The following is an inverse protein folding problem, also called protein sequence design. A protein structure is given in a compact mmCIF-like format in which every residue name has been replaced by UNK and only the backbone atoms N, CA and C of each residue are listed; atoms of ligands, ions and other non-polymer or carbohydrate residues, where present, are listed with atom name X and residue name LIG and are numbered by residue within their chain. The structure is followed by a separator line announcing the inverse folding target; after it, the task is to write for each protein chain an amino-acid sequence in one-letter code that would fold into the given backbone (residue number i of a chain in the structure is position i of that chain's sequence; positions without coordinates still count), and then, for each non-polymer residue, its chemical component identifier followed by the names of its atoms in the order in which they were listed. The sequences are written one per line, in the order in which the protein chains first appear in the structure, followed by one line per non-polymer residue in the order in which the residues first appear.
data_IF_718288241434
#
_entry.id   IF_718288241434
#
_cell.length_a   1.000
_cell.length_b   1.000
_cell.length_c   1.000
_cell.angle_alpha   90.00
_cell.angle_beta   90.00
_cell.angle_gamma   90.00
#
_symmetry.space_group_name_H-M   'P 1'
#
loop_
_entity.id
_entity.type
_entity.pdbx_description
1 polymer ?
#
# COMPACT_ATOMS: atom_id res chain seq x y z
N UNK A 1 33.12 21.78 -3.46
CA UNK A 1 31.67 20.97 -3.89
C UNK A 1 32.19 20.02 -2.94
N UNK A 2 30.98 20.49 -2.09
CA UNK A 2 30.52 19.54 -0.75
C UNK A 2 29.21 18.41 -1.21
N UNK A 3 30.25 17.02 -0.91
CA UNK A 3 29.28 16.09 -1.24
C UNK A 3 28.10 15.82 0.17
N UNK A 4 27.09 16.14 0.34
CA UNK A 4 26.51 16.04 1.32
C UNK A 4 25.82 14.11 1.07
N UNK A 5 26.54 13.07 1.58
CA UNK A 5 25.93 11.62 2.24
C UNK A 5 24.76 12.08 2.98
N UNK A 6 23.98 11.54 2.26
CA UNK A 6 22.86 11.16 2.98
C UNK A 6 23.04 9.71 3.15
N UNK A 7 22.85 9.94 4.96
CA UNK A 7 22.47 8.74 6.01
C UNK A 7 21.30 8.16 5.38
N UNK A 8 21.38 6.75 5.13
CA UNK A 8 19.86 6.31 5.10
C UNK A 8 19.62 5.72 6.35
N UNK A 9 18.92 6.62 7.40
CA UNK A 9 18.27 6.08 8.49
C UNK A 9 16.90 5.79 7.74
N UNK A 10 16.76 4.49 7.97
CA UNK A 10 15.70 4.01 6.78
C UNK A 10 14.28 3.93 8.75
N UNK A 11 13.45 5.24 8.20
CA UNK A 11 12.34 5.15 9.52
C UNK A 11 12.07 3.87 9.81
N UNK A 12 12.29 3.68 10.74
CA UNK A 12 12.00 2.51 12.02
C UNK A 12 10.31 2.46 11.67
N UNK A 13 9.47 1.91 11.28
CA UNK A 13 8.34 1.73 12.11
C UNK A 13 8.25 1.76 13.22
N UNK A 14 8.42 2.78 14.25
CA UNK A 14 8.79 3.25 15.67
C UNK A 14 7.41 1.85 16.41
N UNK A 15 8.16 0.84 16.41
CA UNK A 15 7.54 -0.16 17.52
C UNK A 15 7.86 0.43 18.62
N UNK A 16 6.86 0.75 19.22
CA UNK A 16 6.23 1.16 20.45
C UNK A 16 5.39 -0.39 20.62
N UNK A 17 6.27 -0.89 21.57
CA UNK A 17 5.47 -2.44 22.76
C UNK A 17 4.91 -3.03 21.64
N UNK A 18 5.80 -3.81 20.57
CA UNK A 18 4.74 -4.68 19.66
C UNK A 18 3.64 -4.41 18.88
N UNK A 19 3.18 -2.94 19.06
CA UNK A 19 2.18 -2.73 18.32
C UNK A 19 2.17 -1.21 16.77
N UNK A 20 1.43 -1.63 15.57
CA UNK A 20 1.75 -1.00 14.80
C UNK A 20 0.53 -0.07 15.06
N UNK A 21 1.02 1.45 15.28
CA UNK A 21 0.36 2.76 15.26
C UNK A 21 0.99 3.60 14.26
N UNK A 22 0.87 3.83 13.52
CA UNK A 22 1.19 5.39 12.37
C UNK A 22 0.22 6.37 12.96
N UNK A 23 1.04 7.56 13.01
CA UNK A 23 1.36 8.47 13.35
C UNK A 23 0.35 9.25 12.53
N UNK A 24 1.18 9.49 11.06
CA UNK A 24 1.00 10.08 10.40
C UNK A 24 0.22 9.39 9.15
N UNK A 25 -0.75 9.24 8.17
CA UNK A 25 -0.86 8.51 7.12
C UNK A 25 -0.74 9.71 6.15
N UNK A 26 -0.13 9.40 4.72
CA UNK A 26 -0.08 9.83 3.84
C UNK A 26 -1.59 9.05 2.52
N UNK A 27 -2.47 9.85 2.10
CA UNK A 27 -3.28 9.44 1.32
C UNK A 27 -3.22 10.82 0.11
N UNK A 28 -2.39 10.00 -0.99
CA UNK A 28 -2.16 10.31 -2.39
C UNK A 28 -3.23 10.09 -3.48
N UNK A 29 -3.93 11.21 -3.68
CA UNK A 29 -5.07 11.09 -4.77
C UNK A 29 -4.85 11.69 -5.94
N UNK A 30 -5.26 11.31 -6.99
CA UNK A 30 -5.51 11.97 -8.27
C UNK A 30 -6.93 11.89 -9.45
N UNK A 31 -7.92 12.00 -8.08
CA UNK A 31 -9.66 11.92 -7.71
C UNK A 31 -10.30 11.13 -8.71
N UNK A 32 -9.36 9.75 -9.46
CA UNK A 32 -9.67 9.03 -10.00
C UNK A 32 -10.73 8.24 -9.22
N UNK A 33 -11.88 6.96 -9.64
CA UNK A 33 -12.57 6.32 -9.13
C UNK A 33 -11.68 5.07 -8.12
N UNK A 34 -10.76 4.75 -8.28
CA UNK A 34 -9.89 4.01 -7.71
C UNK A 34 -8.65 4.68 -6.92
N UNK A 35 -8.41 5.87 -6.88
CA UNK A 35 -8.07 6.44 -5.75
C UNK A 35 -9.00 6.88 -4.76
N UNK A 36 -10.39 7.28 -5.18
CA UNK A 36 -11.00 7.52 -4.24
C UNK A 36 -11.41 6.15 -3.40
N UNK A 37 -11.88 5.17 -3.57
CA UNK A 37 -12.13 3.78 -3.35
C UNK A 37 -10.69 3.50 -1.99
N UNK A 38 -9.51 4.13 -2.46
CA UNK A 38 -8.15 3.99 -0.79
C UNK A 38 -8.93 4.90 0.43
N UNK A 39 -9.51 5.66 -0.33
CA UNK A 39 -9.89 6.98 0.81
C UNK A 39 -10.69 6.21 2.12
N UNK A 40 -11.58 5.61 1.79
CA UNK A 40 -12.27 4.84 3.02
C UNK A 40 -11.28 3.92 4.24
N UNK A 41 -10.39 3.35 3.30
CA UNK A 41 -9.45 2.53 4.27
C UNK A 41 -8.18 3.16 5.00
N UNK A 42 -8.02 4.40 4.39
CA UNK A 42 -7.10 5.39 5.06
C UNK A 42 -7.99 6.07 6.07
N UNK A 43 -9.26 6.32 5.84
CA UNK A 43 -10.02 7.02 6.84
C UNK A 43 -10.23 6.07 8.12
N UNK A 44 -10.21 4.63 8.10
CA UNK A 44 -10.45 3.62 8.95
C UNK A 44 -9.24 3.52 9.79
N UNK A 45 -8.19 3.55 9.19
CA UNK A 45 -7.07 3.08 9.82
C UNK A 45 -6.58 4.46 10.45
N UNK A 46 -7.11 5.86 10.19
CA UNK A 46 -6.88 6.99 11.07
C UNK A 46 -7.77 6.97 12.28
N UNK A 47 -8.54 6.47 12.19
CA UNK A 47 -9.87 5.96 13.32
C UNK A 47 -9.27 5.52 14.42
N UNK A 48 -9.04 4.26 13.58
CA UNK A 48 -8.05 2.94 14.25
C UNK A 48 -7.42 3.57 15.39
N UNK A 49 -6.33 4.21 15.00
CA UNK A 49 -5.22 4.41 15.46
C UNK A 49 -4.70 5.79 16.17
N UNK A 50 -5.82 6.95 15.56
CA UNK A 50 -5.59 8.38 16.55
C UNK A 50 -4.77 8.82 15.26
N UNK A 51 -4.67 8.48 14.05
CA UNK A 51 -3.57 9.18 13.18
C UNK A 51 -4.66 10.72 12.50
N UNK A 52 -3.24 11.61 12.01
CA UNK A 52 -3.59 12.67 10.95
C UNK A 52 -3.60 11.60 9.30
N UNK A 53 -4.30 12.38 9.22
CA UNK A 53 -4.57 12.20 7.45
C UNK A 53 -3.83 13.48 6.99
N UNK A 54 -3.16 13.30 5.72
CA UNK A 54 -2.35 13.74 4.99
C UNK A 54 -2.91 13.56 3.86
N UNK A 55 -3.97 14.47 3.12
CA UNK A 55 -4.29 14.15 1.74
C UNK A 55 -3.64 15.00 0.72
N UNK A 56 -2.66 14.46 -0.57
CA UNK A 56 -1.98 14.74 -1.50
C UNK A 56 -2.56 14.83 -2.57
N UNK A 57 -2.49 16.03 -3.52
CA UNK A 57 -2.86 16.02 -4.90
C UNK A 57 -1.87 17.01 -5.61
N UNK A 58 -1.38 15.99 -6.64
CA UNK A 58 0.02 16.60 -7.46
C UNK A 58 -0.70 16.39 -8.66
N UNK A 59 -0.44 18.09 -9.32
CA UNK A 59 -0.80 18.76 -10.64
C UNK A 59 0.16 18.46 -11.09
N UNK A 60 0.73 17.17 -12.01
CA UNK A 60 1.81 16.84 -12.91
C UNK A 60 2.00 17.42 -14.73
N UNK A 61 3.18 18.45 -14.32
CA UNK A 61 3.50 18.88 -15.76
C UNK A 61 3.04 18.02 -17.08
N UNK A 62 2.70 16.50 -16.97
CA UNK A 62 2.38 15.72 -17.98
C UNK A 62 0.76 15.98 -18.00
N UNK A 63 0.34 15.99 -17.13
CA UNK A 63 -1.30 16.15 -17.13
C UNK A 63 -1.82 17.19 -17.46
N UNK A 64 -0.87 18.46 -17.51
CA UNK A 64 -1.50 20.07 -17.90
C UNK A 64 -0.97 19.93 -19.14
N UNK A 65 -0.39 19.33 -19.76
CA UNK A 65 0.72 18.88 -21.47
C UNK A 65 -0.55 18.60 -22.12
N UNK A 66 -0.97 17.26 -21.87
CA UNK A 66 -2.17 16.61 -21.70
C UNK A 66 -3.67 17.28 -22.22
N UNK A 67 -3.35 18.53 -21.52
CA UNK A 67 -5.28 19.16 -21.59
C UNK A 67 -4.70 20.22 -22.21
N UNK A 68 -4.08 20.97 -22.12
CA UNK A 68 -3.19 22.00 -22.73
C UNK A 68 -3.09 22.29 -24.82
N UNK A 69 -2.77 20.40 -25.30
CA UNK A 69 -2.79 20.35 -26.77
C UNK A 69 -1.39 21.20 -27.24
N UNK A 70 -0.92 21.96 -26.53
CA UNK A 70 -0.08 22.85 -27.30
C UNK A 70 -0.22 24.04 -27.39
N UNK A 71 -1.10 24.79 -26.45
CA UNK A 71 -1.68 26.11 -26.34
C UNK A 71 -0.24 27.19 -26.36
N UNK A 72 -0.59 28.61 -26.11
CA UNK A 72 0.19 29.64 -25.60
C UNK A 72 0.83 29.46 -24.07
N UNK A 73 1.62 30.31 -24.03
CA UNK A 73 2.01 30.55 -22.36
C UNK A 73 0.72 31.49 -21.37
N UNK A 74 0.15 32.36 -22.33
CA UNK A 74 -0.95 32.59 -21.38
C UNK A 74 -2.27 31.65 -20.91
N UNK A 75 -2.64 31.19 -21.79
CA UNK A 75 -3.58 29.82 -22.24
C UNK A 75 -3.47 29.04 -20.89
N UNK A 76 -1.82 28.87 -20.79
CA UNK A 76 -1.35 27.56 -19.75
C UNK A 76 -1.62 28.46 -18.44
N UNK A 77 -1.06 29.34 -18.16
CA UNK A 77 -1.32 30.28 -16.54
C UNK A 77 -2.79 30.06 -16.34
N UNK A 78 -4.22 30.04 -17.20
CA UNK A 78 -5.24 30.28 -16.78
C UNK A 78 -5.35 28.52 -16.46
N UNK A 79 -5.24 27.86 -17.21
CA UNK A 79 -5.64 26.66 -17.29
C UNK A 79 -4.94 25.84 -15.85
N UNK A 80 -3.64 26.11 -15.60
CA UNK A 80 -3.27 26.30 -14.13
C UNK A 80 -3.90 26.49 -12.82
N UNK A 81 -4.59 27.73 -13.34
CA UNK A 81 -5.26 28.31 -11.85
C UNK A 81 -6.38 27.82 -11.74
N UNK A 82 -6.48 27.65 -12.63
CA UNK A 82 -7.72 26.61 -12.87
C UNK A 82 -8.05 25.17 -11.86
N UNK A 83 -6.88 24.71 -12.84
CA UNK A 83 -6.80 23.07 -12.29
C UNK A 83 -6.50 23.39 -11.24
N UNK A 84 -5.54 24.36 -10.19
CA UNK A 84 -5.29 24.60 -8.94
C UNK A 84 -6.60 24.74 -8.24
N UNK A 85 -7.18 26.00 -8.75
CA UNK A 85 -8.92 25.66 -7.71
C UNK A 85 -10.04 24.98 -7.77
N UNK A 86 -9.59 23.83 -8.86
CA UNK A 86 -10.45 22.91 -8.97
C UNK A 86 -9.58 21.48 -7.96
N UNK A 87 -8.54 21.49 -8.00
CA UNK A 87 -7.81 20.59 -7.40
C UNK A 87 -8.05 20.60 -5.23
N UNK A 88 -8.36 22.68 -5.55
CA UNK A 88 -8.44 22.42 -3.54
C UNK A 88 -9.50 22.63 -3.57
N UNK A 89 -10.60 23.18 -4.23
CA UNK A 89 -12.37 22.47 -4.09
C UNK A 89 -12.55 21.14 -3.24
N UNK A 90 -12.00 20.52 -4.44
CA UNK A 90 -12.01 19.48 -4.42
C UNK A 90 -11.07 18.13 -2.82
N UNK A 91 -10.05 18.30 -2.64
CA UNK A 91 -9.49 18.31 -1.50
C UNK A 91 -10.26 18.97 0.06
N UNK A 92 -10.32 20.31 -0.15
CA UNK A 92 -11.66 20.83 0.31
C UNK A 92 -12.96 19.04 1.25
N UNK A 93 -13.50 19.44 0.08
CA UNK A 93 -14.66 18.33 0.04
C UNK A 93 -14.31 17.15 0.95
N UNK A 94 -12.74 16.35 0.12
CA UNK A 94 -12.10 15.06 1.15
C UNK A 94 -12.40 15.89 2.65
N UNK A 95 -11.32 16.71 2.78
CA UNK A 95 -10.95 17.17 4.60
C UNK A 95 -13.16 17.30 5.02
N UNK A 96 -13.62 18.26 4.25
CA UNK A 96 -14.89 18.27 5.22
C UNK A 96 -15.49 16.76 5.48
N UNK A 97 -15.72 16.01 4.60
CA UNK A 97 -16.09 14.17 4.55
C UNK A 97 -15.40 13.58 5.54
N UNK A 98 -13.89 14.03 6.06
CA UNK A 98 -13.32 13.11 7.10
C UNK A 98 -13.95 13.23 8.37
N UNK A 99 -15.00 14.25 8.65
CA UNK A 99 -15.26 14.64 10.34
C UNK A 99 -14.25 14.95 11.79
N UNK A 100 -14.46 13.89 12.26
CA UNK A 100 -13.19 14.19 13.13
C UNK A 100 -11.90 14.07 13.27
N UNK A 101 -11.30 13.36 11.98
CA UNK A 101 -10.17 12.69 11.85
C UNK A 101 -9.42 14.31 11.85
N UNK A 102 -8.21 13.86 12.15
CA UNK A 102 -7.26 15.37 11.94
C UNK A 102 -6.53 15.17 10.66
N UNK A 103 -7.00 16.33 9.39
CA UNK A 103 -6.27 16.09 8.19
C UNK A 103 -5.64 17.37 7.90
N UNK A 104 -4.94 17.02 7.39
CA UNK A 104 -4.05 18.35 6.60
C UNK A 104 -4.29 17.84 5.08
N UNK A 105 -4.75 19.12 4.30
CA UNK A 105 -4.41 19.05 2.79
C UNK A 105 -3.49 19.72 1.58
N UNK A 106 -2.73 18.81 0.89
CA UNK A 106 -1.75 19.45 -0.29
C UNK A 106 -2.18 19.03 -1.89
N UNK A 107 -2.00 20.77 -2.27
CA UNK A 107 -1.83 20.98 -3.50
C UNK A 107 -0.53 20.83 -3.82
N UNK A 108 0.62 20.23 -4.87
CA UNK A 108 1.43 20.61 -5.13
C UNK A 108 1.65 20.25 -6.89
N UNK A 109 3.00 20.96 -7.35
CA UNK A 109 2.92 20.83 -8.53
C UNK A 109 4.36 20.16 -9.07
N UNK A 110 4.23 19.45 -10.24
CA UNK A 110 5.70 18.86 -10.66
C UNK A 110 5.57 17.60 -11.06
N UNK A 111 6.62 17.08 -10.63
CA UNK A 111 6.88 15.53 -10.00
C UNK A 111 6.44 14.84 -9.01
N UNK A 112 5.50 13.99 -9.50
CA UNK A 112 4.47 13.21 -8.60
C UNK A 112 5.35 12.65 -6.82
N UNK A 113 6.23 11.80 -7.31
CA UNK A 113 7.44 11.29 -6.43
C UNK A 113 8.22 12.58 -5.96
N UNK A 114 9.00 13.44 -6.46
CA UNK A 114 9.72 14.44 -5.24
C UNK A 114 8.81 15.53 -4.60
N UNK A 115 7.10 15.65 -5.19
CA UNK A 115 6.65 15.94 -3.80
C UNK A 115 6.16 15.44 -2.77
N UNK A 116 5.98 14.06 -2.87
CA UNK A 116 5.62 13.23 -1.97
C UNK A 116 6.37 12.46 -1.25
N UNK A 117 7.66 12.83 -1.71
CA UNK A 117 8.96 12.47 -0.85
C UNK A 117 9.59 13.99 0.22
N UNK A 118 9.22 14.54 0.04
CA UNK A 118 8.97 16.05 0.50
C UNK A 118 8.20 16.13 1.44
N UNK A 119 6.68 15.91 1.29
CA UNK A 119 6.03 15.34 2.54
C UNK A 119 5.98 14.81 3.06
N UNK A 120 6.56 13.28 3.46
CA UNK A 120 7.01 12.23 3.76
C UNK A 120 7.60 12.16 4.87
N UNK A 121 8.94 13.39 4.04
CA UNK A 121 9.90 13.75 4.84
C UNK A 121 9.97 14.78 6.08
N UNK A 122 8.78 15.45 5.84
CA UNK A 122 8.64 16.74 6.67
C UNK A 122 7.49 16.79 7.42
N UNK A 123 7.18 15.47 7.62
CA UNK A 123 5.36 15.23 8.54
C UNK A 123 5.53 13.74 8.74
N UNK A 124 7.16 13.18 8.90
CA UNK A 124 7.07 11.85 9.50
C UNK A 124 5.80 10.88 8.88
N UNK A 125 5.61 10.94 8.04
CA UNK A 125 4.96 9.91 7.49
C UNK A 125 5.30 8.29 7.67
N UNK A 126 4.30 7.58 8.40
CA UNK A 126 4.38 6.39 8.65
C UNK A 126 3.97 5.49 8.01
N UNK A 127 2.82 5.95 7.27
CA UNK A 127 2.03 4.80 6.53
C UNK A 127 1.39 5.51 4.72
N UNK A 128 1.58 4.74 4.02
CA UNK A 128 1.04 5.65 2.49
C UNK A 128 -0.07 4.73 2.20
N UNK A 129 -1.31 5.56 1.75
CA UNK A 129 -2.51 4.80 1.30
C UNK A 129 -2.40 5.01 0.19
N UNK A 130 -2.83 4.45 -1.25
CA UNK A 130 -2.78 4.97 -2.58
C UNK A 130 -4.07 3.84 -3.00
N UNK A 131 -4.31 4.75 -4.19
CA UNK A 131 -5.18 3.56 -5.16
C UNK A 131 -4.19 2.95 -6.27
N UNK A 132 -4.28 1.80 -6.79
CA UNK A 132 -3.27 1.26 -7.94
C UNK A 132 -3.71 1.54 -9.28
N UNK A 133 -4.49 2.09 -9.67
CA UNK A 133 -5.07 3.05 -11.02
C UNK A 133 -5.32 4.11 -10.96
N UNK A 134 -4.92 5.26 -11.65
CA UNK A 134 -5.03 6.44 -12.17
C UNK A 134 -5.80 6.61 -13.51
N UNK A 135 -6.09 8.30 -13.96
CA UNK A 135 -7.16 8.05 -14.77
C UNK A 135 -7.02 7.86 -16.18
N UNK A 136 -5.44 7.35 -15.72
CA UNK A 136 -4.83 7.02 -17.47
C UNK A 136 -5.00 5.08 -17.86
N UNK A 137 -6.19 4.48 -16.94
CA UNK A 137 -6.52 3.07 -17.24
C UNK A 137 -6.64 2.25 -18.17
N UNK A 138 -5.73 2.48 -19.77
CA UNK A 138 -5.28 1.87 -20.59
C UNK A 138 -4.86 0.70 -20.37
N UNK A 139 -5.69 -0.57 -20.02
CA UNK A 139 -5.19 -1.85 -19.91
C UNK A 139 -5.13 -2.43 -18.76
N UNK A 140 -6.43 -3.91 -18.90
CA UNK A 140 -6.50 -4.38 -17.75
C UNK A 140 -5.50 -4.96 -16.90
N UNK A 141 -4.40 -4.92 -16.71
CA UNK A 141 -3.34 -5.72 -15.88
C UNK A 141 -2.26 -4.62 -15.26
N UNK A 142 -2.44 -3.66 -15.95
CA UNK A 142 -0.67 -2.17 -15.58
C UNK A 142 -1.21 -1.34 -14.10
N UNK A 143 -0.17 -1.83 -12.90
CA UNK A 143 -0.09 -0.93 -12.29
C UNK A 143 0.01 0.95 -12.61
N UNK A 144 -0.42 1.76 -12.40
CA UNK A 144 -0.18 3.12 -12.23
C UNK A 144 1.07 3.61 -12.50
N UNK A 145 1.51 4.67 -13.01
CA UNK A 145 3.06 5.34 -13.12
C UNK A 145 3.17 5.58 -11.45
N UNK A 146 2.15 6.08 -10.91
CA UNK A 146 2.95 6.71 -9.54
C UNK A 146 2.47 5.97 -8.69
N UNK A 147 1.52 4.57 -8.78
CA UNK A 147 1.74 3.94 -7.79
C UNK A 147 2.67 3.43 -7.96
N UNK A 148 3.72 2.71 -8.62
CA UNK A 148 4.74 1.53 -9.07
C UNK A 148 5.89 2.70 -8.57
N UNK A 149 6.00 3.73 -8.71
CA UNK A 149 6.86 5.14 -8.53
C UNK A 149 6.99 4.78 -6.69
N UNK A 150 5.85 5.04 -6.37
CA UNK A 150 5.57 4.94 -5.05
C UNK A 150 5.88 3.44 -4.22
N UNK A 151 5.81 2.43 -4.58
CA UNK A 151 5.54 0.84 -4.23
C UNK A 151 7.27 1.15 -4.37
N UNK A 152 8.19 1.44 -5.68
CA UNK A 152 9.92 1.41 -5.31
C UNK A 152 10.22 2.13 -4.21
N UNK A 153 10.16 3.06 -4.36
CA UNK A 153 10.41 3.85 -3.33
C UNK A 153 10.05 4.56 -2.30
N UNK A 154 9.38 4.44 -1.76
CA UNK A 154 8.72 4.43 -0.21
C UNK A 154 9.43 4.38 1.15
N UNK A 155 9.81 4.79 1.59
CA UNK A 155 10.40 4.67 2.61
C UNK A 155 9.67 3.79 4.45
N UNK A 156 8.34 4.30 4.17
CA UNK A 156 7.60 3.70 4.72
C UNK A 156 6.85 2.54 4.33
N UNK A 157 6.04 1.50 4.93
CA UNK A 157 5.14 0.96 4.67
C UNK A 157 3.71 1.72 3.57
N UNK A 158 3.41 0.64 2.34
CA UNK A 158 2.48 1.26 1.48
C UNK A 158 1.40 0.50 1.72
N UNK A 159 -0.45 0.86 1.97
CA UNK A 159 -1.44 -0.10 1.78
C UNK A 159 -1.47 0.03 0.26
N UNK A 160 -1.40 -0.55 -0.70
CA UNK A 160 -2.78 -0.75 -2.23
C UNK A 160 -3.46 -0.93 -2.12
N UNK A 161 -4.67 -0.13 -2.87
CA UNK A 161 -6.02 -0.69 -2.98
C UNK A 161 -6.58 -0.52 -4.13
N UNK A 162 -6.44 -1.90 -4.92
CA UNK A 162 -7.13 -2.37 -6.48
C UNK A 162 -8.25 -2.26 -6.63
N UNK A 163 -8.52 -1.99 -7.86
CA UNK A 163 -10.30 -1.96 -8.53
C UNK A 163 -10.89 -3.39 -8.01
N UNK A 164 -9.97 -4.61 -8.13
CA UNK A 164 -10.83 -5.36 -7.35
C UNK A 164 -11.14 -5.84 -5.62
N UNK A 165 -11.11 -4.86 -4.84
CA UNK A 165 -11.35 -4.04 -3.91
C UNK A 165 -12.24 -3.72 -3.46
N UNK A 166 -12.76 -3.00 -4.68
CA UNK A 166 -14.05 -2.52 -4.39
C UNK A 166 -15.37 -3.41 -4.27
N UNK A 167 -15.40 -3.28 -3.17
CA UNK A 167 -17.10 -4.19 -2.89
C UNK A 167 -16.80 -5.32 -2.04
N UNK A 168 -15.48 -6.03 -1.51
CA UNK A 168 -15.42 -7.23 -1.15
C UNK A 168 -14.80 -6.59 0.75
N UNK A 169 -14.23 -5.28 0.71
CA UNK A 169 -13.75 -4.96 2.21
C UNK A 169 -14.96 -5.06 2.85
N UNK A 170 -15.53 -5.54 3.89
CA UNK A 170 -16.50 -4.97 4.28
C UNK A 170 -16.63 -3.48 5.30
N UNK A 171 -16.08 -2.60 4.56
CA UNK A 171 -16.57 -1.40 5.05
C UNK A 171 -17.64 -0.68 4.26
N UNK A 172 -18.53 -1.61 4.82
CA UNK A 172 -20.19 -0.86 4.79
C UNK A 172 -20.63 0.40 4.40
N UNK A 173 -20.95 0.27 3.37
CA UNK A 173 -21.29 1.09 2.52
C UNK A 173 -21.01 2.97 2.50
N UNK A 174 -20.17 3.17 1.71
CA UNK A 174 -20.08 4.85 1.38
C UNK A 174 -21.49 4.92 0.12
N UNK A 175 -23.02 4.86 0.81
CA UNK A 175 -24.18 5.93 0.08
C UNK A 175 -24.92 6.99 0.58
N UNK A 176 -23.92 7.75 0.16
CA UNK A 176 -24.12 8.98 0.67
C UNK A 176 -24.37 10.26 -0.14
N UNK A 177 -25.85 10.53 -0.63
CA UNK A 177 -25.77 12.04 -1.00
C UNK A 177 -25.75 12.76 0.61
N UNK A 178 -24.87 13.30 0.96
CA UNK A 178 -24.70 14.43 1.78
C UNK A 178 -24.81 13.44 3.33
N UNK A 179 -23.25 14.41 4.34
CA UNK A 179 -23.01 14.87 5.46
C UNK A 179 -23.01 13.21 6.16
N UNK A 180 -21.36 13.04 6.68
CA UNK A 180 -20.92 12.89 7.52
C UNK A 180 -20.43 10.97 6.67
N UNK A 181 -19.48 10.63 6.69
CA UNK A 181 -19.09 9.25 6.72
C UNK A 181 -19.00 8.57 7.57
N UNK A 182 -20.31 7.67 7.78
CA UNK A 182 -20.25 6.64 8.86
C UNK A 182 -19.43 6.03 9.47
N UNK A 183 -19.42 5.65 10.63
CA UNK A 183 -17.97 4.98 11.33
C UNK A 183 -17.87 3.64 10.76
N UNK A 184 -16.81 3.42 9.77
CA UNK A 184 -16.89 2.19 9.41
C UNK A 184 -15.25 1.46 10.28
N UNK A 185 -15.30 0.85 10.74
CA UNK A 185 -14.39 0.38 11.43
C UNK A 185 -13.39 -0.68 10.80
N UNK A 186 -12.39 -0.29 11.00
CA UNK A 186 -11.46 -1.83 10.30
C UNK A 186 -11.44 -2.84 11.03
N UNK A 187 -11.93 -4.02 10.32
CA UNK A 187 -11.96 -5.01 11.03
C UNK A 187 -10.63 -5.85 9.84
N UNK A 188 -9.71 -6.42 10.69
CA UNK A 188 -9.07 -7.50 9.59
C UNK A 188 -9.48 -9.18 10.24
N UNK A 189 -10.11 -10.13 10.07
CA UNK A 189 -10.27 -11.37 9.94
C UNK A 189 -9.05 -12.29 9.75
N UNK A 190 -8.54 -12.20 8.88
CA UNK A 190 -7.24 -13.08 8.10
C UNK A 190 -6.65 -11.97 7.40
N UNK A 191 -5.39 -12.24 7.58
CA UNK A 191 -4.46 -12.02 7.12
C UNK A 191 -3.37 -13.15 6.47
N UNK A 192 -2.84 -13.14 5.24
CA UNK A 192 -2.18 -13.35 4.80
C UNK A 192 -0.57 -13.05 4.10
N UNK A 193 0.40 -13.44 4.53
CA UNK A 193 1.74 -12.86 4.73
C UNK A 193 2.74 -13.58 3.83
N UNK A 194 2.78 -13.18 2.63
CA UNK A 194 3.64 -14.17 1.75
C UNK A 194 5.27 -13.42 1.55
N UNK A 195 6.10 -14.35 1.29
CA UNK A 195 7.50 -14.58 2.07
C UNK A 195 8.64 -15.15 0.93
N UNK A 196 9.30 -14.86 0.04
CA UNK A 196 10.30 -15.35 -0.34
C UNK A 196 11.68 -16.55 0.82
N UNK A 197 11.09 -15.87 1.99
CA UNK A 197 12.23 -16.75 2.88
C UNK A 197 13.25 -15.97 2.61
N UNK A 198 13.97 -14.94 2.31
CA UNK A 198 14.83 -14.19 2.49
C UNK A 198 16.04 -13.53 3.70
N UNK A 199 16.43 -13.00 3.21
CA UNK A 199 16.89 -11.96 5.65
C UNK A 199 15.81 -10.85 5.25
N UNK A 200 14.88 -10.00 4.05
CA UNK A 200 14.14 -9.28 4.20
C UNK A 200 12.65 -9.39 5.13
N UNK A 201 12.46 -10.91 4.94
CA UNK A 201 11.54 -11.79 5.88
C UNK A 201 11.35 -11.58 7.02
N UNK A 202 12.50 -11.23 7.97
CA UNK A 202 12.84 -10.82 8.63
C UNK A 202 12.31 -9.25 9.67
N UNK A 203 12.09 -8.65 8.71
CA UNK A 203 11.77 -6.99 8.96
C UNK A 203 9.76 -7.22 8.87
N UNK A 204 10.21 -7.99 7.70
CA UNK A 204 8.52 -7.94 7.49
C UNK A 204 7.61 -9.28 8.67
N UNK A 205 7.70 -9.97 8.82
CA UNK A 205 6.79 -10.94 9.14
C UNK A 205 6.90 -10.62 10.65
N UNK A 206 7.72 -10.01 11.47
CA UNK A 206 6.75 -8.99 12.84
C UNK A 206 5.91 -8.33 12.64
N UNK A 207 5.84 -7.50 11.17
CA UNK A 207 4.58 -6.44 11.00
C UNK A 207 3.68 -7.51 10.61
N UNK A 208 3.36 -8.13 10.04
CA UNK A 208 2.30 -9.70 10.03
C UNK A 208 1.63 -10.10 10.98
N UNK A 209 2.64 -10.37 11.88
CA UNK A 209 1.87 -11.06 13.57
C UNK A 209 1.79 -10.08 14.28
N UNK A 210 1.93 -8.72 14.19
CA UNK A 210 2.12 -7.47 15.46
C UNK A 210 0.64 -6.76 14.38
N UNK A 211 0.19 -6.81 13.75
CA UNK A 211 -0.97 -6.93 12.77
C UNK A 211 -2.04 -8.17 13.38
N UNK A 212 -1.71 -9.33 13.18
CA UNK A 212 -2.54 -10.34 13.45
C UNK A 212 -3.21 -10.43 14.94
N UNK A 213 -2.00 -10.13 16.05
CA UNK A 213 -2.43 -10.19 17.31
C UNK A 213 -2.91 -8.40 17.57
N UNK A 214 -2.98 -7.83 16.70
CA UNK A 214 -3.31 -6.39 17.52
C UNK A 214 -5.75 -6.51 16.62
N UNK A 215 -5.47 -7.49 15.75
CA UNK A 215 -6.49 -7.66 15.11
C UNK A 215 -7.27 -8.68 15.66
N UNK A 216 -6.36 -9.48 15.86
CA UNK A 216 -6.99 -10.99 16.79
C UNK A 216 -7.55 -11.55 15.51
N UNK A 217 -6.76 -11.36 14.16
CA UNK A 217 -6.56 -11.71 13.30
C UNK A 217 -6.05 -13.44 12.78
N UNK A 218 -6.99 -14.00 11.99
CA UNK A 218 -5.92 -15.45 11.40
C UNK A 218 -5.21 -15.45 10.99
N UNK A 219 -4.03 -15.81 10.95
CA UNK A 219 -2.19 -15.58 10.39
C UNK A 219 -2.22 -16.56 9.10
N UNK A 220 -2.11 -16.50 7.87
CA UNK A 220 -1.78 -17.78 6.97
C UNK A 220 0.05 -17.21 6.44
N UNK A 221 1.08 -17.77 6.49
CA UNK A 221 2.20 -17.77 6.02
C UNK A 221 2.34 -18.72 4.38
N UNK A 222 2.62 -17.45 3.72
CA UNK A 222 2.67 -18.45 2.54
C UNK A 222 4.46 -18.71 1.73
N UNK A 223 4.86 -19.69 1.65
CA UNK A 223 6.07 -19.46 0.58
C UNK A 223 5.62 -20.39 -0.74
N UNK A 224 5.92 -19.69 -1.74
CA UNK A 224 5.70 -20.30 -2.99
C UNK A 224 7.22 -20.80 -3.78
N UNK A 225 7.37 -22.10 -3.82
CA UNK A 225 8.35 -22.68 -4.68
C UNK A 225 8.09 -22.38 -6.12
N UNK A 226 8.66 -21.09 -7.36
CA UNK A 226 8.65 -20.66 -8.62
C UNK A 226 9.69 -22.22 -9.38
N UNK A 227 10.81 -22.87 -9.24
CA UNK A 227 11.43 -24.02 -9.44
C UNK A 227 11.19 -24.91 -9.64
N UNK A 228 10.17 -25.68 -10.06
CA UNK A 228 9.64 -27.28 -10.46
C UNK A 228 10.67 -28.02 -10.27
N UNK A 229 12.07 -28.02 -11.28
CA UNK A 229 12.64 -28.71 -11.50
C UNK A 229 13.89 -29.08 -10.29
N UNK A 230 13.60 -28.22 -9.20
CA UNK A 230 14.41 -29.07 -8.26
C UNK A 230 13.29 -29.58 -7.11
N UNK A 231 11.87 -30.17 -7.19
CA UNK A 231 11.16 -30.52 -6.71
C UNK A 231 11.60 -32.33 -7.23
N UNK A 232 11.44 -32.62 -7.95
CA UNK A 232 11.57 -34.11 -8.62
C UNK A 232 12.87 -34.43 -8.04
N UNK A 233 13.53 -34.09 -7.31
CA UNK A 233 14.91 -34.49 -6.97
C UNK A 233 15.08 -35.08 -5.62
N UNK A 234 14.62 -34.01 -4.60
CA UNK A 234 13.99 -34.62 -3.02
C UNK A 234 12.85 -33.65 -2.42
N UNK A 235 12.00 -34.83 -1.80
CA UNK A 235 10.79 -33.71 -1.15
C UNK A 235 11.87 -32.63 -0.31
N UNK A 236 13.01 -32.44 0.58
CA UNK A 236 13.68 -31.44 1.27
C UNK A 236 13.08 -30.21 1.18
N UNK A 237 12.77 -29.51 -0.29
CA UNK A 237 12.10 -28.02 -0.33
C UNK A 237 11.06 -27.82 0.46
N UNK A 238 10.17 -28.41 -0.19
CA UNK A 238 8.57 -28.44 0.99
C UNK A 238 9.12 -28.10 2.53
N UNK A 239 9.55 -29.26 2.84
CA UNK A 239 9.98 -29.39 4.18
C UNK A 239 10.78 -28.37 5.06
N UNK A 240 11.78 -28.12 4.35
CA UNK A 240 12.27 -26.61 4.48
C UNK A 240 11.68 -25.46 4.42
N UNK A 241 10.80 -25.19 3.35
CA UNK A 241 10.13 -24.25 3.61
C UNK A 241 9.29 -24.09 4.64
N UNK A 242 8.16 -24.72 5.08
CA UNK A 242 7.65 -25.29 6.01
C UNK A 242 8.42 -25.00 7.60
N UNK A 243 9.71 -25.24 7.89
CA UNK A 243 10.04 -25.34 8.88
C UNK A 243 10.86 -23.84 9.39
N UNK A 244 11.02 -23.20 7.75
CA UNK A 244 11.56 -21.57 7.97
C UNK A 244 10.43 -20.91 8.16
N UNK A 245 9.22 -21.33 7.48
CA UNK A 245 7.68 -20.32 7.78
C UNK A 245 7.60 -20.32 9.30
N UNK A 246 7.51 -21.74 9.73
CA UNK A 246 7.70 -21.95 11.29
C UNK A 246 8.60 -20.98 11.71
N UNK A 247 9.23 -20.80 12.05
CA UNK A 247 10.53 -20.22 12.52
C UNK A 247 10.49 -18.83 12.69
N UNK A 248 9.48 -17.93 11.80
CA UNK A 248 9.41 -16.30 11.65
C UNK A 248 8.48 -16.22 12.41
N UNK A 249 7.71 -17.48 13.22
CA UNK A 249 6.60 -17.35 14.12
C UNK A 249 7.48 -17.24 15.42
N UNK A 250 7.35 -16.38 16.51
CA UNK A 250 7.99 -16.41 18.06
C UNK A 250 6.88 -17.54 18.47
N UNK A 251 7.58 -18.28 19.35
CA UNK A 251 6.65 -19.23 20.31
C UNK A 251 5.81 -18.53 21.33
N UNK A 252 6.40 -16.95 21.69
CA UNK A 252 5.41 -16.57 22.60
C UNK A 252 4.49 -15.06 21.78
N UNK A 253 4.38 -15.08 20.54
CA UNK A 253 3.84 -14.56 19.71
C UNK A 253 2.35 -13.60 20.28
N UNK A 254 1.84 -14.62 21.08
CA UNK A 254 0.64 -14.62 22.02
C UNK A 254 -0.08 -13.95 20.56
N UNK A 255 -0.65 -14.92 19.61
CA UNK A 255 -1.88 -14.58 18.24
C UNK A 255 -2.67 -15.73 18.93
N UNK A 256 -3.91 -14.64 18.55
CA UNK A 256 -5.44 -15.73 19.11
C UNK A 256 -5.80 -16.86 18.34
N UNK A 257 -5.32 -17.04 17.33
CA UNK A 257 -5.06 -18.49 16.30
C UNK A 257 -3.55 -18.98 16.25
N UNK A 258 -3.62 -20.16 16.02
CA UNK A 258 -2.45 -21.04 15.63
C UNK A 258 -2.20 -20.46 13.62
N UNK A 259 -0.86 -19.80 13.70
CA UNK A 259 -0.95 -19.66 11.96
C UNK A 259 -0.62 -20.94 11.42
N UNK A 260 -1.11 -20.77 10.27
CA UNK A 260 -1.44 -21.55 8.82
C UNK A 260 -0.06 -21.24 8.11
N UNK A 261 -0.03 -22.50 7.86
CA UNK A 261 1.62 -22.44 7.31
C UNK A 261 1.59 -23.26 5.85
N UNK A 262 1.70 -22.32 5.08
CA UNK A 262 1.39 -22.93 3.41
C UNK A 262 2.96 -22.88 2.77
N UNK A 263 2.98 -24.10 1.97
CA UNK A 263 3.88 -23.91 1.11
C UNK A 263 3.65 -24.48 -0.33
N UNK A 264 3.19 -23.47 -1.27
CA UNK A 264 2.68 -23.80 -2.61
C UNK A 264 3.87 -23.96 -3.96
N UNK A 265 3.77 -24.33 -4.27
CA UNK A 265 4.49 -24.34 -6.02
C UNK A 265 3.74 -23.86 -7.50
N UNK A 266 4.53 -22.79 -8.21
CA UNK A 266 3.73 -22.02 -8.93
C UNK A 266 4.69 -20.51 -9.29
N UNK A 267 3.98 -20.24 -10.11
CA UNK A 267 4.05 -18.60 -10.09
C UNK A 267 3.65 -17.91 -8.92
N UNK A 268 4.45 -17.49 -8.49
CA UNK A 268 4.41 -16.99 -6.93
C UNK A 268 3.38 -15.82 -6.60
N UNK A 269 3.14 -15.04 -7.43
CA UNK A 269 1.65 -14.08 -7.86
C UNK A 269 0.12 -14.76 -7.82
N UNK A 270 0.38 -15.41 -8.80
CA UNK A 270 -1.34 -16.32 -8.93
C UNK A 270 -1.28 -17.48 -8.03
N UNK A 271 -0.32 -17.76 -7.01
CA UNK A 271 -0.80 -18.59 -5.86
C UNK A 271 -0.69 -17.85 -4.28
N UNK A 272 -0.35 -16.51 -4.01
CA UNK A 272 -0.49 -16.10 -3.33
C UNK A 272 -2.13 -15.56 -2.92
N UNK A 273 -2.87 -14.94 -4.39
CA UNK A 273 -3.91 -14.26 -5.16
C UNK A 273 -4.60 -15.27 -4.33
N UNK A 274 -4.62 -16.24 -5.30
CA UNK A 274 -5.50 -17.75 -5.11
C UNK A 274 -5.68 -18.44 -3.29
N UNK A 275 -4.36 -18.35 -2.63
CA UNK A 275 -4.24 -18.20 -1.14
C UNK A 275 -5.33 -16.82 -0.77
N UNK A 276 -5.28 -16.17 -0.70
CA UNK A 276 -6.11 -14.70 -0.46
C UNK A 276 -7.48 -14.92 -0.58
N UNK A 277 -7.73 -15.55 -1.72
CA UNK A 277 -9.24 -15.72 -2.30
C UNK A 277 -9.66 -17.04 -1.59
N UNK A 278 -9.08 -18.17 -1.15
CA UNK A 278 -9.61 -18.96 -0.99
C UNK A 278 -9.97 -18.97 0.93
N UNK A 279 -9.52 -18.20 1.48
CA UNK A 279 -9.40 -18.17 2.99
C UNK A 279 -10.21 -16.70 3.03
N UNK A 280 -10.98 -15.93 1.96
CA UNK A 280 -11.52 -14.44 2.25
C UNK A 280 -10.71 -13.23 3.19
N UNK A 281 -9.23 -13.41 2.75
CA UNK A 281 -8.45 -12.65 3.49
C UNK A 281 -8.81 -11.45 3.19
N UNK A 282 -8.64 -10.47 4.64
CA UNK A 282 -8.86 -9.01 4.62
C UNK A 282 -7.63 -8.14 4.24
N UNK A 283 -6.63 -8.81 4.57
CA UNK A 283 -4.89 -8.24 4.08
C UNK A 283 -4.25 -9.39 3.00
N UNK A 284 -3.69 -8.85 2.93
CA UNK A 284 -1.98 -9.50 2.05
C UNK A 284 -0.77 -8.43 2.79
N UNK A 285 0.12 -9.17 3.19
CA UNK A 285 1.65 -8.45 3.68
C UNK A 285 2.22 -9.28 2.50
N UNK A 286 3.26 -8.09 2.36
CA UNK A 286 4.29 -8.25 1.43
C UNK A 286 5.54 -7.79 1.98
N UNK A 287 6.51 -8.24 1.59
CA UNK A 287 7.97 -7.22 1.47
C UNK A 287 8.16 -6.61 0.16
N UNK A 288 8.58 -5.82 -0.11
CA UNK A 288 9.32 -4.77 -0.91
C UNK A 288 10.47 -4.44 -0.40
N UNK A 289 11.36 -4.81 -2.08
CA UNK A 289 13.07 -3.97 -2.22
C UNK A 289 12.84 -2.85 -2.46
N UNK A 290 13.79 -2.11 -1.86
CA UNK A 290 14.11 -0.83 -2.67
C UNK A 290 14.34 -0.80 -3.60
N UNK A 291 14.42 -0.37 -5.08
CA UNK A 291 15.18 -0.25 -6.27
C UNK A 291 16.34 0.17 -5.66
N UNK A 292 17.59 -0.89 -5.62
CA UNK A 292 18.91 -0.94 -6.18
C UNK A 292 19.56 -0.66 -7.69
N UNK A 293 18.87 0.14 -8.09
CA UNK A 293 18.81 0.57 -9.33
C UNK A 293 19.00 -0.29 -10.88
N UNK A 294 18.94 -0.98 -9.95
CA UNK A 294 19.79 -2.15 -11.55
C UNK A 294 18.32 -3.30 -11.95
N UNK A 295 17.44 -3.03 -11.37
CA UNK A 295 16.35 -4.16 -12.16
C UNK A 295 14.77 -3.67 -12.46
N UNK A 296 15.30 -2.97 -13.47
CA UNK A 296 13.67 -2.40 -14.24
C UNK A 296 13.06 -3.62 -14.57
N UNK A 297 12.26 -4.11 -13.53
CA UNK A 297 11.21 -5.37 -13.92
C UNK A 297 10.05 -4.73 -13.30
N UNK A 298 8.96 -4.16 -14.54
CA UNK A 298 7.73 -3.79 -15.03
C UNK A 298 6.63 -5.13 -13.98
N UNK A 299 7.07 -6.28 -13.70
CA UNK A 299 6.60 -7.37 -13.81
C UNK A 299 6.80 -8.44 -12.18
N UNK A 300 7.64 -7.69 -11.16
CA UNK A 300 7.86 -8.16 -10.04
C UNK A 300 6.68 -9.21 -9.52
N UNK A 301 7.13 -10.25 -8.46
CA UNK A 301 5.40 -10.77 -8.05
C UNK A 301 4.78 -9.77 -7.00
N UNK A 302 5.13 -8.37 -6.42
CA UNK A 302 4.53 -7.08 -5.72
C UNK A 302 3.58 -6.76 -6.74
N UNK A 303 4.21 -6.29 -7.66
CA UNK A 303 2.94 -5.48 -8.70
C UNK A 303 2.10 -6.26 -9.37
N UNK A 304 2.52 -7.73 -9.80
CA UNK A 304 1.10 -8.46 -9.70
C UNK A 304 0.10 -9.12 -8.66
N UNK A 305 0.75 -9.31 -7.58
CA UNK A 305 -0.23 -9.33 -6.49
C UNK A 305 -1.37 -7.95 -6.46
N UNK A 306 -0.62 -6.96 -6.55
CA UNK A 306 -1.19 -5.50 -6.32
C UNK A 306 -2.25 -5.61 -7.23
N UNK A 307 -1.94 -5.51 -8.21
CA UNK A 307 -2.73 -5.69 -9.89
C UNK A 307 -4.25 -6.72 -9.88
N UNK A 308 -3.82 -7.79 -8.55
CA UNK A 308 -4.97 -8.69 -8.90
C UNK A 308 -5.40 -9.33 -7.88
N UNK A 309 -4.77 -9.01 -6.80
CA UNK A 309 -5.67 -8.60 -4.76
C UNK A 309 -7.16 -8.50 -5.20
N UNK A 310 -7.33 -9.55 -4.50
CA UNK A 310 -9.14 -8.75 -3.73
C UNK A 310 -9.65 -8.00 -2.69
N UNK A 311 -8.47 -8.17 -1.87
CA UNK A 311 -8.16 -7.54 -0.62
C UNK A 311 -6.96 -6.52 -0.83
N UNK A 312 -7.14 -5.28 0.27
CA UNK A 312 -5.60 -4.12 0.06
C UNK A 312 -4.87 -5.42 0.37
N UNK A 313 -3.24 -4.50 -0.54
CA UNK A 313 -2.08 -5.29 -0.34
C UNK A 313 -1.11 -4.29 0.75
N UNK A 314 -0.25 -4.79 2.23
CA UNK A 314 0.07 -3.78 2.80
C UNK A 314 1.68 -4.27 1.98
N UNK A 315 2.45 -3.36 1.55
CA UNK A 315 3.81 -3.57 0.99
C UNK A 315 4.68 -3.18 2.49
N UNK A 316 5.78 -3.70 2.72
CA UNK A 316 7.25 -3.71 3.64
C UNK A 316 7.86 -3.27 3.11
N UNK A 317 8.90 -2.10 2.84
CA UNK A 317 10.06 -2.14 2.68
C UNK A 317 10.68 -2.88 3.64
N UNK A 318 11.64 -3.73 2.73
CA UNK A 318 12.80 -4.87 3.60
C UNK A 318 14.05 -4.69 3.33
#
# INVERSE_FOLDING_TARGET
MTVLEFKQDTPEIKRRSGRISPRNILYATDFSATSESALPHAAALCRRFGSTLHVVHVLSDTSLLLMTGGVDQVSFEVLYDDAQTLATGKLKRVSDGLGKIPNRSYVRHGKVWTNLSTIIAENDIDLIVIGTHGRTGFGKLLLGSVAEDILRHAPCPVLSVGPKVCGRTKLQEFVGTGSELSPVELELRHIVYATNLTAASQTVAPVAIALAKQFEARLTLIHVIENYSQLEIAPGPIESGVRQLQALVPKDAALAYVPEIVVECGPASDCIVNAAIKRDADLIVLGARPADGTTHLPFSTVHRVVAHATCPVLTVPA
#
